data_IF_562373727648
#
_entry.id   IF_562373727648
#
_cell.length_a   1.000
_cell.length_b   1.000
_cell.length_c   1.000
_cell.angle_alpha   90.00
_cell.angle_beta   90.00
_cell.angle_gamma   90.00
#
_symmetry.space_group_name_H-M   'P 1'
#
loop_
_entity.id
_entity.type
_entity.pdbx_description
1 polymer ?
#
# COMPACT_ATOMS: atom_id res chain seq x y z
N UNK A 1 -13.77 12.18 1.33
CA UNK A 1 -12.91 12.71 0.31
C UNK A 1 -12.57 12.10 -0.99
N UNK A 2 -12.10 13.12 -1.75
CA UNK A 2 -11.65 12.92 -3.39
C UNK A 2 -11.58 11.18 -3.43
N UNK A 3 -11.64 10.64 -4.76
CA UNK A 3 -10.81 9.71 -4.88
C UNK A 3 -8.78 10.07 -5.28
N UNK A 4 -8.84 11.39 -5.73
CA UNK A 4 -7.75 11.86 -6.18
C UNK A 4 -6.68 12.31 -5.20
N UNK A 5 -7.41 12.97 -3.97
CA UNK A 5 -6.80 12.95 -2.70
C UNK A 5 -6.24 11.50 -1.82
N UNK A 6 -7.24 10.91 -2.11
CA UNK A 6 -7.07 9.52 -1.63
C UNK A 6 -5.41 9.18 -1.87
N UNK A 7 -5.14 9.17 -3.79
CA UNK A 7 -4.01 8.87 -4.31
C UNK A 7 -2.71 9.03 -4.19
N UNK A 8 -3.16 10.70 -3.70
CA UNK A 8 -2.10 11.68 -3.39
C UNK A 8 -1.62 11.24 -1.92
N UNK A 9 -2.57 10.91 -1.27
CA UNK A 9 -1.96 10.61 0.61
C UNK A 9 -1.13 9.25 0.08
N UNK A 10 -1.57 8.27 -0.51
CA UNK A 10 -1.42 7.20 -0.77
C UNK A 10 0.12 6.57 -1.19
N UNK A 11 0.52 7.91 -2.16
CA UNK A 11 1.51 8.22 -2.88
C UNK A 11 2.29 8.55 -2.01
N UNK A 12 2.15 9.72 -1.25
CA UNK A 12 2.87 10.74 0.12
C UNK A 12 3.43 9.71 0.75
N UNK A 13 2.80 7.98 1.24
CA UNK A 13 3.48 7.49 2.32
C UNK A 13 4.08 6.19 1.43
N UNK A 14 4.14 5.82 0.28
CA UNK A 14 4.11 4.60 -0.19
C UNK A 14 5.92 4.83 -0.75
N UNK A 15 6.23 6.63 -1.16
CA UNK A 15 7.24 6.92 -1.90
C UNK A 15 8.55 6.80 -1.45
N UNK A 16 8.08 7.88 -0.26
CA UNK A 16 8.83 8.05 1.20
C UNK A 16 9.58 6.95 1.87
N UNK A 17 8.48 5.78 1.98
CA UNK A 17 8.27 4.39 2.84
C UNK A 17 9.64 3.33 1.81
N UNK A 18 8.94 3.26 0.58
CA UNK A 18 9.91 2.50 -0.10
C UNK A 18 11.46 2.89 -0.42
N UNK A 19 11.47 4.32 0.08
CA UNK A 19 13.00 5.09 -0.45
C UNK A 19 13.78 4.34 1.19
N UNK A 20 12.83 4.98 2.12
CA UNK A 20 13.42 4.30 3.16
C UNK A 20 13.76 3.00 3.91
N UNK A 21 12.68 1.84 3.03
CA UNK A 21 13.12 0.82 3.62
C UNK A 21 14.44 0.11 2.58
N UNK A 22 14.50 0.72 1.63
CA UNK A 22 15.40 0.17 0.57
C UNK A 22 16.82 0.97 0.79
N UNK A 23 17.06 1.96 2.04
CA UNK A 23 18.35 2.70 2.19
C UNK A 23 18.57 2.11 3.72
N UNK A 24 17.92 1.47 4.44
CA UNK A 24 17.73 0.82 5.39
C UNK A 24 17.95 -0.46 5.56
N UNK A 25 17.76 -1.03 4.31
CA UNK A 25 18.26 -2.34 3.93
C UNK A 25 19.83 -2.64 3.97
N UNK A 26 20.24 -1.47 3.50
CA UNK A 26 21.60 -0.84 3.14
C UNK A 26 22.46 -0.93 4.63
N UNK A 27 22.22 -0.57 5.86
CA UNK A 27 22.45 0.00 7.16
C UNK A 27 22.13 -1.09 8.33
N UNK A 28 21.15 -1.08 8.38
CA UNK A 28 20.50 -2.01 9.36
C UNK A 28 18.80 -2.49 9.03
N UNK A 29 18.79 -4.07 9.02
CA UNK A 29 17.60 -5.04 9.32
C UNK A 29 16.67 -4.58 9.58
N UNK A 30 16.42 -4.16 11.00
CA UNK A 30 15.81 -3.58 11.97
C UNK A 30 15.03 -2.59 11.49
N UNK A 31 15.54 -1.55 10.96
CA UNK A 31 15.30 -0.34 11.04
C UNK A 31 14.53 -0.22 9.54
N UNK A 32 14.46 -1.38 8.52
CA UNK A 32 13.93 -1.58 7.45
C UNK A 32 12.86 -2.41 7.86
N UNK A 33 12.64 -3.11 8.77
CA UNK A 33 11.72 -3.89 8.69
C UNK A 33 10.54 -3.38 9.76
N UNK A 34 10.69 -2.75 10.59
CA UNK A 34 10.08 -0.93 11.26
C UNK A 34 9.18 -0.50 10.38
N UNK A 35 10.05 -0.13 9.50
CA UNK A 35 9.68 1.12 8.79
C UNK A 35 8.56 0.57 8.10
N UNK A 36 9.13 -0.67 7.23
CA UNK A 36 8.30 -1.17 6.03
C UNK A 36 6.93 -1.47 6.78
N UNK A 37 6.65 -2.36 7.96
CA UNK A 37 5.91 -2.79 8.69
C UNK A 37 4.85 -1.93 8.74
N UNK A 38 5.55 -0.81 9.81
CA UNK A 38 4.77 0.59 9.99
C UNK A 38 4.06 1.17 8.71
N UNK A 39 4.81 1.27 7.51
CA UNK A 39 4.28 1.82 6.43
C UNK A 39 3.17 1.10 5.50
N UNK A 40 3.31 -0.69 5.78
CA UNK A 40 2.49 -1.43 5.48
C UNK A 40 1.14 -1.30 6.09
N UNK A 41 1.10 -1.41 7.21
CA UNK A 41 -0.05 -1.06 8.02
C UNK A 41 -0.88 0.28 7.68
N UNK A 42 0.33 1.37 7.46
CA UNK A 42 -0.70 2.72 7.29
C UNK A 42 -1.63 2.25 6.03
N UNK A 43 -0.52 1.80 4.76
CA UNK A 43 -1.32 1.13 3.41
C UNK A 43 -2.55 0.64 3.84
N UNK A 44 -2.11 -0.48 4.45
CA UNK A 44 -3.76 -1.45 4.52
C UNK A 44 -4.63 -0.64 5.67
N UNK A 45 -4.20 0.13 6.32
CA UNK A 45 -5.45 1.33 6.67
C UNK A 45 -6.18 1.88 6.06
N UNK A 46 -5.38 2.67 5.28
CA UNK A 46 -5.92 3.53 4.08
C UNK A 46 -7.10 2.42 2.85
N UNK A 47 -6.17 0.97 2.67
CA UNK A 47 -7.30 0.69 2.08
C UNK A 47 -8.48 -0.05 2.74
N UNK A 48 -8.70 -0.31 4.19
CA UNK A 48 -10.15 -0.37 4.79
C UNK A 48 -10.92 0.81 4.65
N UNK A 49 -10.28 1.75 5.01
CA UNK A 49 -11.14 3.00 4.79
C UNK A 49 -11.63 3.26 3.07
N UNK A 50 -10.78 2.78 2.23
CA UNK A 50 -11.32 3.06 0.94
C UNK A 50 -12.30 1.96 0.85
N UNK A 51 -12.10 0.82 0.88
CA UNK A 51 -12.90 -0.39 1.01
C UNK A 51 -14.54 -0.07 1.60
N UNK A 52 -14.47 0.21 2.80
CA UNK A 52 -15.64 0.78 3.14
C UNK A 52 -16.01 1.80 2.23
N UNK A 53 -15.65 2.67 1.94
CA UNK A 53 -16.29 3.68 0.61
C UNK A 53 -16.87 2.83 -0.05
N UNK A 54 -15.87 1.77 -1.15
CA UNK A 54 -16.75 0.94 -2.03
C UNK A 54 -17.80 0.50 -1.54
N UNK A 55 -17.71 -0.13 -0.45
CA UNK A 55 -18.72 -1.22 -0.02
C UNK A 55 -20.19 -0.21 0.57
N UNK A 56 -20.25 1.14 0.77
CA UNK A 56 -21.07 2.28 1.10
C UNK A 56 -21.57 2.41 -0.12
N UNK A 57 -20.66 2.83 -0.79
CA UNK A 57 -21.57 3.25 -2.13
C UNK A 57 -21.91 2.52 -2.89
N UNK A 58 -21.52 1.02 -3.45
CA UNK A 58 -22.53 -0.04 -3.86
C UNK A 58 -23.62 -0.81 -3.45
N UNK A 59 -23.66 -0.38 -1.83
CA UNK A 59 -25.06 -0.56 -1.07
C UNK A 59 -26.20 0.40 -0.93
N UNK A 60 -25.98 1.80 -1.43
CA UNK A 60 -26.90 2.77 -1.86
C UNK A 60 -27.11 2.58 -3.15
N UNK A 61 -26.90 1.81 -4.26
CA UNK A 61 -27.31 1.92 -5.19
C UNK A 61 -29.03 1.15 -5.78
N UNK A 62 -29.69 1.79 -6.08
CA UNK A 62 -31.24 1.56 -6.43
C UNK A 62 -31.24 1.07 -7.78
N UNK A 63 -32.09 0.10 -8.06
CA UNK A 63 -32.53 0.09 -9.83
C UNK A 63 -33.32 1.20 -10.38
N UNK A 64 -32.95 1.52 -11.84
CA UNK A 64 -31.85 1.44 -12.42
C UNK A 64 -30.22 2.23 -11.41
N UNK A 65 -29.33 1.55 -11.76
CA UNK A 65 -28.20 2.19 -10.93
C UNK A 65 -28.20 3.86 -11.67
N UNK A 66 -27.85 4.46 -10.43
CA UNK A 66 -27.29 5.74 -11.02
C UNK A 66 -25.49 6.14 -11.46
N UNK A 67 -25.88 6.24 -13.13
CA UNK A 67 -23.96 6.21 -13.75
C UNK A 67 -23.21 6.41 -12.97
N UNK A 68 -23.58 7.91 -12.29
CA UNK A 68 -22.66 8.63 -11.07
C UNK A 68 -21.70 7.87 -10.34
N UNK A 69 -22.80 7.57 -9.65
CA UNK A 69 -22.39 6.36 -8.34
C UNK A 69 -21.40 5.22 -8.78
N UNK A 70 -22.14 4.60 -9.99
CA UNK A 70 -20.98 3.30 -10.63
C UNK A 70 -19.03 4.43 -11.05
N UNK A 71 -19.46 5.10 -11.81
CA UNK A 71 -17.84 5.96 -11.77
C UNK A 71 -17.19 6.11 -10.53
N UNK A 72 -17.86 6.96 -9.78
CA UNK A 72 -17.27 7.29 -8.13
C UNK A 72 -16.65 5.43 -7.47
N UNK A 73 -17.57 4.47 -7.46
CA UNK A 73 -17.19 3.70 -7.26
C UNK A 73 -15.96 3.04 -8.08
N UNK A 74 -15.90 2.49 -9.07
CA UNK A 74 -14.38 2.28 -10.08
C UNK A 74 -13.44 3.30 -10.00
N UNK A 75 -13.82 4.42 -9.27
CA UNK A 75 -12.47 5.40 -9.24
C UNK A 75 -11.26 5.14 -7.50
N UNK A 76 -13.06 4.52 -7.00
CA UNK A 76 -12.28 4.42 -5.34
C UNK A 76 -11.53 2.79 -5.64
N UNK A 77 -12.12 2.15 -6.14
CA UNK A 77 -11.71 0.68 -6.30
C UNK A 77 -10.30 0.69 -7.07
N UNK A 78 -9.77 1.76 -8.09
CA UNK A 78 -8.64 2.25 -9.00
C UNK A 78 -7.32 2.56 -7.93
N UNK A 79 -8.15 3.40 -6.42
CA UNK A 79 -7.41 3.69 -5.92
C UNK A 79 -6.70 2.87 -4.92
N UNK A 80 -8.02 1.67 -4.28
CA UNK A 80 -7.77 0.75 -3.09
C UNK A 80 -6.43 -0.31 -3.85
N UNK A 81 -6.67 -0.71 -5.35
CA UNK A 81 -6.15 -1.72 -6.02
C UNK A 81 -4.49 -0.92 -5.74
N UNK A 82 -4.28 0.61 -5.92
CA UNK A 82 -2.71 1.34 -5.93
C UNK A 82 -2.51 1.02 -4.39
N UNK A 83 -3.35 0.92 -3.24
CA UNK A 83 -3.03 0.96 -1.98
C UNK A 83 -2.83 -0.52 -1.86
N UNK A 84 -3.00 -1.53 -2.06
CA UNK A 84 -2.68 -2.91 -2.01
C UNK A 84 -1.37 -3.42 -3.10
N UNK A 85 -1.13 -2.48 -3.88
CA UNK A 85 -0.07 -2.60 -4.70
C UNK A 85 1.46 -2.12 -4.15
N UNK A 86 0.95 -1.02 -3.96
CA UNK A 86 2.12 -0.22 -2.71
C UNK A 86 2.96 -0.86 -1.50
N UNK A 87 1.64 -1.41 -1.07
CA UNK A 87 1.92 -2.68 0.32
C UNK A 87 2.79 -3.42 0.11
N UNK A 88 2.27 -4.49 -1.30
CA UNK A 88 2.68 -5.23 -1.57
C UNK A 88 4.15 -5.21 -2.35
N UNK A 89 4.76 -3.84 -3.54
CA UNK A 89 5.54 -3.56 -3.18
C UNK A 89 6.69 -3.43 -2.37
N UNK A 90 6.20 -2.93 -1.10
CA UNK A 90 7.17 -2.35 0.05
C UNK A 90 7.71 -3.54 0.74
N UNK A 91 6.59 -4.84 0.95
CA UNK A 91 6.96 -6.14 1.36
C UNK A 91 7.83 -7.18 0.45
N UNK A 92 7.97 -6.66 -0.66
CA UNK A 92 8.62 -7.43 -1.93
C UNK A 92 10.15 -7.04 -1.46
N UNK A 93 10.29 -5.59 -1.32
CA UNK A 93 11.55 -5.39 -1.38
C UNK A 93 12.36 -5.56 0.35
N UNK A 94 11.46 -5.74 1.28
CA UNK A 94 11.70 -6.54 2.36
C UNK A 94 12.23 -7.72 2.12
N UNK A 95 11.48 -8.48 1.87
CA UNK A 95 12.05 -9.98 1.39
C UNK A 95 13.04 -10.19 0.16
N UNK A 96 13.62 -9.06 -0.62
CA UNK A 96 14.70 -9.04 -1.27
C UNK A 96 16.09 -9.05 -0.06
N UNK A 97 15.91 -7.83 0.56
CA UNK A 97 16.55 -7.39 1.66
C UNK A 97 16.68 -8.37 2.50
N UNK A 98 16.11 -9.59 3.24
CA UNK A 98 16.37 -10.49 4.25
C UNK A 98 16.98 -12.01 3.39
N UNK A 99 16.46 -11.71 2.10
CA UNK A 99 17.38 -12.81 1.17
C UNK A 99 18.77 -12.31 1.20
N UNK A 100 19.10 -11.46 1.06
CA UNK A 100 20.58 -10.90 0.45
C UNK A 100 21.28 -10.92 1.88
N UNK A 101 20.65 -10.33 3.24
CA UNK A 101 20.85 -10.14 4.74
C UNK A 101 21.49 -12.12 4.79
N UNK A 102 20.83 -12.71 4.78
CA UNK A 102 21.27 -14.52 4.90
C UNK A 102 21.90 -14.70 4.04
N UNK A 103 22.36 -14.77 2.60
CA UNK A 103 22.74 -14.97 1.68
C UNK A 103 24.19 -14.66 2.18
N UNK A 104 24.31 -13.27 2.71
CA UNK A 104 25.55 -12.95 3.01
C UNK A 104 26.28 -13.49 4.28
N UNK A 105 25.34 -14.43 5.35
CA UNK A 105 25.90 -14.34 6.35
C UNK A 105 26.25 -15.96 5.84
N UNK A 106 25.56 -16.67 5.21
CA UNK A 106 25.60 -18.00 4.85
C UNK A 106 27.10 -18.45 3.83
N UNK A 107 26.83 -17.36 3.01
CA UNK A 107 28.35 -17.48 2.17
C UNK A 107 29.66 -17.55 2.52
N UNK A 108 29.82 -17.48 3.34
CA UNK A 108 31.06 -17.01 4.33
C UNK A 108 31.08 -18.80 5.00
N UNK A 109 30.58 -19.52 4.85
CA UNK A 109 30.75 -21.28 5.49
C UNK A 109 31.68 -21.78 3.96
#
# INVERSE_FOLDING_TARGET
MDPIALAWITAGIAVPAAVLVYVFIGTDMKWAVATGLTSVLLLLTLFAYTANIITALYTAVSWPPDPQIVQQGVMYQRVAAGQLAAASFIVGILAVGYYMEISKKRGHE
#
